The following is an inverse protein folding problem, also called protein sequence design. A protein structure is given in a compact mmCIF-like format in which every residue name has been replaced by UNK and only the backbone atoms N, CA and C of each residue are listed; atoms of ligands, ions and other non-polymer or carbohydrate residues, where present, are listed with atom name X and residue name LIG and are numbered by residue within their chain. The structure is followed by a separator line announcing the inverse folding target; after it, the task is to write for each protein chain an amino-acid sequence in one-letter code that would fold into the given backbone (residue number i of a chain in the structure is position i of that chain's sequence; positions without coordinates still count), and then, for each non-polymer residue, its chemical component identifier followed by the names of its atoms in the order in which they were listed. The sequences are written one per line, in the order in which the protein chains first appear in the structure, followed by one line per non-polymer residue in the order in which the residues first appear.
data_IF_334054262840
#
_entry.id   IF_334054262840
#
_cell.length_a   1.000
_cell.length_b   1.000
_cell.length_c   1.000
_cell.angle_alpha   90.00
_cell.angle_beta   90.00
_cell.angle_gamma   90.00
#
_symmetry.space_group_name_H-M   'P 1'
#
loop_
_entity.id
_entity.type
_entity.pdbx_description
1 polymer ?
#
# COMPACT_ATOMS: atom_id res chain seq x y z
N UNK A 1 -37.85 -6.26 11.50
CA UNK A 1 -38.83 -6.67 10.52
C UNK A 1 -38.59 -6.06 9.36
N UNK A 2 -38.76 -7.23 8.32
CA UNK A 2 -39.26 -7.64 6.61
C UNK A 2 -38.78 -6.08 5.88
N UNK A 3 -38.00 -6.48 4.85
CA UNK A 3 -38.02 -7.75 3.69
C UNK A 3 -37.20 -6.61 2.47
N UNK A 4 -36.26 -8.18 1.90
CA UNK A 4 -36.95 -8.21 0.53
C UNK A 4 -37.05 -7.52 -0.42
N UNK A 5 -35.69 -7.36 -1.81
CA UNK A 5 -36.06 -6.65 -3.08
C UNK A 5 -34.67 -6.12 -2.94
N UNK A 6 -34.12 -6.15 -4.07
CA UNK A 6 -34.30 -6.09 -5.49
C UNK A 6 -33.16 -6.77 -5.90
N UNK A 7 -33.94 -7.88 -6.42
CA UNK A 7 -32.83 -8.47 -7.43
C UNK A 7 -33.08 -7.48 -9.08
N UNK A 8 -32.27 -7.07 -9.99
CA UNK A 8 -32.70 -7.04 -11.64
C UNK A 8 -32.38 -5.75 -11.24
N UNK A 9 -31.57 -5.15 -12.02
CA UNK A 9 -31.48 -4.10 -13.57
C UNK A 9 -29.90 -4.85 -13.64
N UNK A 10 -30.31 -5.72 -14.59
CA UNK A 10 -29.09 -6.19 -16.10
C UNK A 10 -29.99 -5.43 -16.96
N UNK A 11 -29.21 -4.72 -17.67
CA UNK A 11 -28.74 -4.30 -18.81
C UNK A 11 -28.71 -2.28 -19.25
N UNK A 12 -27.15 -2.42 -20.05
CA UNK A 12 -26.59 -1.48 -20.20
C UNK A 12 -25.23 -0.98 -19.62
N UNK A 13 -24.45 -1.24 -19.90
CA UNK A 13 -22.86 -1.33 -20.45
C UNK A 13 -21.70 -1.90 -20.72
N UNK A 14 -22.32 -2.74 -22.33
CA UNK A 14 -21.08 -3.60 -22.72
C UNK A 14 -20.97 -2.73 -23.59
N UNK A 15 -19.72 -1.79 -22.97
CA UNK A 15 -18.45 -1.25 -24.00
C UNK A 15 -17.67 -0.15 -23.24
N UNK A 16 -16.78 -0.76 -22.69
CA UNK A 16 -15.54 -0.04 -22.09
C UNK A 16 -14.45 -0.64 -21.46
N UNK A 17 -13.73 -1.73 -21.97
CA UNK A 17 -12.89 -2.76 -21.38
C UNK A 17 -11.94 -3.15 -22.58
N UNK A 18 -11.75 -2.20 -23.36
CA UNK A 18 -10.83 -2.34 -24.69
C UNK A 18 -10.41 -1.38 -25.31
N UNK A 19 -9.33 -0.76 -24.76
CA UNK A 19 -8.47 0.28 -25.11
C UNK A 19 -7.19 0.30 -24.93
N UNK A 20 -6.57 -0.59 -24.86
CA UNK A 20 -4.96 -0.36 -24.05
C UNK A 20 -3.93 -1.66 -24.90
N UNK A 21 -4.84 -2.60 -25.63
CA UNK A 21 -3.96 -3.23 -26.60
C UNK A 21 -3.04 -3.10 -27.74
N UNK A 22 -3.21 -1.89 -27.55
CA UNK A 22 -2.19 -0.77 -28.93
C UNK A 22 -0.80 -0.47 -29.26
N UNK A 23 -0.10 -0.48 -27.76
CA UNK A 23 1.13 -0.13 -27.58
C UNK A 23 2.24 -0.85 -27.92
N UNK A 24 1.78 -2.11 -27.89
CA UNK A 24 2.78 -3.20 -27.88
C UNK A 24 1.96 -3.96 -29.48
N UNK A 25 2.62 -3.09 -30.16
CA UNK A 25 2.50 -3.52 -31.41
C UNK A 25 2.05 -5.19 -32.44
N UNK A 26 1.55 -5.50 -32.44
CA UNK A 26 2.08 -6.72 -33.44
C UNK A 26 1.50 -6.15 -35.01
N UNK A 27 2.73 -6.94 -36.00
CA UNK A 27 2.56 -6.68 -37.11
C UNK A 27 1.03 -7.62 -38.09
N UNK A 28 0.12 -6.64 -38.69
CA UNK A 28 -0.99 -7.59 -38.93
C UNK A 28 -1.23 -8.35 -40.09
N UNK A 29 -0.14 -8.97 -40.68
CA UNK A 29 0.30 -9.78 -41.78
C UNK A 29 -0.02 -11.50 -41.47
N UNK A 30 -0.40 -12.10 -40.39
CA UNK A 30 0.28 -13.45 -39.83
C UNK A 30 -1.03 -14.54 -39.06
N UNK A 31 -2.12 -13.90 -39.72
CA UNK A 31 -3.31 -14.25 -38.85
C UNK A 31 -3.56 -15.22 -39.77
N UNK A 32 -3.37 -16.09 -40.00
CA UNK A 32 -3.47 -17.82 -40.70
C UNK A 32 -2.30 -18.67 -40.40
N UNK A 33 -2.46 -19.71 -39.80
CA UNK A 33 -1.29 -20.87 -39.89
C UNK A 33 -0.12 -20.92 -38.97
N UNK A 34 -0.49 -22.33 -38.33
CA UNK A 34 0.50 -22.24 -37.11
C UNK A 34 0.79 -22.32 -35.54
N UNK A 35 0.45 -23.08 -34.80
CA UNK A 35 0.79 -23.62 -33.56
C UNK A 35 2.49 -23.60 -33.66
N UNK A 36 2.79 -22.86 -32.51
CA UNK A 36 4.53 -23.30 -32.26
C UNK A 36 5.07 -22.55 -33.53
N UNK A 37 6.04 -21.25 -33.01
CA UNK A 37 7.03 -20.59 -32.98
C UNK A 37 7.13 -18.72 -32.13
N UNK A 38 7.27 -18.85 -30.94
CA UNK A 38 8.44 -17.73 -30.55
C UNK A 38 9.38 -18.76 -30.07
N UNK A 39 10.38 -19.49 -31.16
CA UNK A 39 11.46 -19.94 -30.08
C UNK A 39 12.13 -19.52 -28.89
N UNK A 40 11.69 -18.22 -28.49
CA UNK A 40 12.61 -17.44 -27.35
C UNK A 40 12.45 -18.43 -25.78
N UNK A 41 13.22 -18.27 -25.38
CA UNK A 41 13.23 -18.48 -24.09
C UNK A 41 12.26 -17.67 -23.62
N UNK A 42 11.44 -18.64 -21.95
CA UNK A 42 10.64 -17.79 -21.15
C UNK A 42 11.49 -16.51 -20.70
N UNK A 43 12.35 -16.78 -20.61
CA UNK A 43 13.80 -15.25 -19.96
C UNK A 43 13.85 -14.27 -20.91
N UNK A 44 13.67 -14.85 -22.40
CA UNK A 44 14.11 -13.87 -23.77
C UNK A 44 12.61 -13.19 -24.01
N UNK A 45 11.37 -13.60 -23.68
CA UNK A 45 10.60 -13.64 -23.80
C UNK A 45 10.04 -11.87 -22.84
N UNK A 46 10.40 -12.36 -21.51
CA UNK A 46 10.07 -11.54 -20.52
C UNK A 46 11.62 -10.12 -21.02
N UNK A 47 12.71 -10.44 -21.18
CA UNK A 47 13.37 -9.53 -21.60
C UNK A 47 13.08 -8.59 -22.50
N UNK A 48 12.85 -9.00 -23.91
CA UNK A 48 12.01 -8.40 -24.58
C UNK A 48 11.02 -7.16 -24.66
N UNK A 49 9.58 -7.72 -23.67
CA UNK A 49 8.40 -7.18 -23.05
C UNK A 49 9.11 -6.61 -22.35
N UNK A 50 10.28 -6.27 -21.43
CA UNK A 50 10.12 -5.00 -20.35
C UNK A 50 11.78 -4.10 -21.05
N UNK A 51 12.11 -4.60 -22.01
CA UNK A 51 13.18 -4.03 -23.00
C UNK A 51 14.39 -3.86 -22.36
N UNK A 52 14.44 -4.98 -21.16
CA UNK A 52 15.74 -4.73 -20.18
C UNK A 52 16.24 -5.71 -20.44
N UNK A 53 17.74 -6.56 -19.79
CA UNK A 53 17.96 -7.59 -19.85
C UNK A 53 18.58 -8.23 -18.27
N UNK A 54 18.40 -9.33 -18.64
CA UNK A 54 18.64 -10.20 -16.86
C UNK A 54 20.54 -9.80 -16.42
N UNK A 55 20.96 -8.90 -15.51
CA UNK A 55 22.25 -8.65 -15.19
C UNK A 55 23.15 -10.14 -14.87
N UNK A 56 21.99 -11.09 -13.99
CA UNK A 56 22.52 -12.23 -14.05
C UNK A 56 21.92 -13.58 -13.95
N UNK A 57 21.92 -14.78 -14.04
CA UNK A 57 21.41 -15.82 -14.85
C UNK A 57 19.85 -15.97 -13.87
N UNK A 58 19.02 -16.20 -14.06
CA UNK A 58 17.76 -16.38 -13.12
C UNK A 58 18.10 -17.86 -12.35
N UNK A 59 18.00 -17.70 -11.11
CA UNK A 59 18.24 -18.52 -10.12
C UNK A 59 16.61 -19.12 -9.93
N UNK A 60 16.04 -20.61 -9.97
CA UNK A 60 14.79 -21.32 -9.57
C UNK A 60 14.74 -22.07 -8.72
N UNK A 61 14.47 -21.98 -7.35
CA UNK A 61 14.59 -23.09 -6.66
C UNK A 61 13.06 -23.62 -6.27
N UNK A 62 12.85 -25.10 -6.48
CA UNK A 62 11.71 -25.97 -6.12
C UNK A 62 12.10 -25.95 -4.62
N UNK A 63 10.62 -25.52 -3.81
CA UNK A 63 11.04 -25.66 -2.42
C UNK A 63 9.80 -26.45 -2.03
N UNK A 64 9.53 -26.92 -0.54
CA UNK A 64 8.46 -26.84 -0.03
C UNK A 64 7.83 -25.37 0.39
N UNK A 65 6.35 -26.00 0.76
CA UNK A 65 5.88 -24.81 1.14
C UNK A 65 6.31 -24.02 2.68
N UNK A 66 6.79 -24.90 3.50
CA UNK A 66 6.95 -24.54 4.28
C UNK A 66 8.43 -23.79 4.79
N UNK A 67 9.23 -23.93 3.75
CA UNK A 67 10.27 -23.10 3.39
C UNK A 67 10.02 -21.73 3.05
N UNK A 68 9.19 -22.09 2.09
CA UNK A 68 8.67 -20.84 1.31
C UNK A 68 8.36 -19.82 2.75
N UNK A 69 7.55 -20.40 3.55
CA UNK A 69 6.98 -19.35 4.54
C UNK A 69 7.87 -19.25 5.01
N UNK A 70 8.82 -19.77 5.78
CA UNK A 70 9.98 -19.33 6.42
C UNK A 70 10.62 -18.52 6.05
N UNK A 71 10.80 -18.39 4.82
CA UNK A 71 11.64 -17.30 4.39
C UNK A 71 11.04 -15.95 3.82
N UNK A 72 10.09 -15.95 3.69
CA UNK A 72 9.06 -15.48 3.47
C UNK A 72 9.02 -14.11 5.34
N UNK A 73 8.76 -15.27 6.16
CA UNK A 73 8.94 -14.36 7.72
C UNK A 73 10.61 -13.72 8.02
N UNK A 74 11.73 -14.66 7.39
CA UNK A 74 12.76 -14.18 7.55
C UNK A 74 12.78 -12.95 6.72
N UNK A 75 12.68 -12.61 5.55
CA UNK A 75 12.34 -11.45 5.33
C UNK A 75 11.78 -10.24 5.27
N UNK A 76 10.50 -10.46 5.97
CA UNK A 76 10.01 -9.64 7.08
C UNK A 76 10.43 -9.10 8.62
N UNK A 77 11.16 -10.01 8.68
CA UNK A 77 11.94 -9.94 10.19
C UNK A 77 13.22 -8.50 9.93
N UNK A 78 13.72 -9.40 8.61
CA UNK A 78 15.09 -8.47 8.43
C UNK A 78 14.41 -7.06 7.63
N UNK A 79 13.73 -6.67 7.46
CA UNK A 79 13.21 -5.39 6.88
C UNK A 79 12.81 -4.94 8.03
N UNK A 80 11.84 -5.45 8.85
CA UNK A 80 11.27 -4.45 9.96
C UNK A 80 11.97 -4.73 11.31
N UNK A 81 13.05 -5.55 11.14
CA UNK A 81 13.60 -5.70 12.26
C UNK A 81 12.46 -6.11 13.91
N UNK A 82 13.54 -6.60 14.71
CA UNK A 82 12.98 -7.31 16.10
C UNK A 82 11.53 -6.45 16.37
N UNK A 83 10.51 -6.88 16.36
CA UNK A 83 9.04 -6.16 17.01
C UNK A 83 8.72 -4.71 16.14
N UNK A 84 9.85 -4.90 14.84
CA UNK A 84 8.77 -3.89 14.12
C UNK A 84 7.85 -3.81 13.74
N UNK A 85 7.22 -4.83 13.16
CA UNK A 85 5.66 -4.77 12.61
C UNK A 85 4.71 -4.69 13.75
N UNK A 86 5.01 -4.77 15.09
CA UNK A 86 4.20 -5.00 16.13
C UNK A 86 4.04 -3.69 16.85
N UNK A 87 5.12 -2.71 16.19
CA UNK A 87 5.25 -0.97 16.73
C UNK A 87 4.20 -0.66 15.55
N UNK A 88 4.17 -1.07 14.55
CA UNK A 88 3.68 -0.62 13.05
C UNK A 88 2.43 -0.93 13.26
N UNK A 89 1.81 -1.86 13.76
CA UNK A 89 0.13 -2.20 14.21
C UNK A 89 -0.34 -1.86 15.53
N UNK A 90 0.55 -1.29 16.58
CA UNK A 90 0.27 -0.21 17.07
C UNK A 90 0.12 1.13 17.12
N UNK A 91 0.87 1.22 16.10
CA UNK A 91 1.24 2.88 15.55
C UNK A 91 0.11 3.46 14.55
N UNK A 92 -0.76 1.96 13.92
CA UNK A 92 -2.06 2.11 13.30
C UNK A 92 -3.06 1.89 13.86
N UNK A 93 -3.12 1.45 14.65
CA UNK A 93 -3.93 1.54 16.17
C UNK A 93 -4.44 2.86 16.59
N UNK A 94 -3.26 2.98 17.07
CA UNK A 94 -3.72 4.28 17.71
C UNK A 94 -3.40 5.62 16.92
N UNK A 95 -3.73 5.14 15.56
CA UNK A 95 -4.14 6.37 14.30
C UNK A 95 -5.68 6.28 14.36
N UNK A 96 -6.08 5.35 14.20
CA UNK A 96 -7.30 4.89 14.01
C UNK A 96 -8.00 3.76 13.38
N UNK A 97 -7.23 2.63 12.80
CA UNK A 97 -7.13 1.69 12.24
C UNK A 97 -7.15 0.32 13.39
N UNK A 98 -8.28 0.47 13.95
CA UNK A 98 -8.87 -0.33 15.26
C UNK A 98 -8.76 -1.83 14.93
N UNK A 99 -8.92 -2.28 14.09
CA UNK A 99 -8.56 -3.33 13.48
C UNK A 99 -7.52 -4.38 14.43
N UNK A 100 -6.32 -3.32 13.84
CA UNK A 100 -5.01 -4.02 14.60
C UNK A 100 -4.74 -3.67 16.03
N UNK A 101 -6.21 -3.65 16.55
CA UNK A 101 -6.05 -3.79 18.04
C UNK A 101 -5.62 -5.48 18.44
N UNK A 102 -6.42 -6.56 17.30
CA UNK A 102 -6.49 -8.22 17.71
C UNK A 102 -5.97 -8.62 16.49
N UNK A 103 -5.31 -8.10 15.69
CA UNK A 103 -4.74 -8.88 14.38
C UNK A 103 -3.52 -8.37 14.07
N UNK A 104 -2.75 -9.67 13.86
CA UNK A 104 -1.21 -9.14 13.35
C UNK A 104 -1.04 -8.76 12.27
N UNK A 105 -0.45 -7.18 12.00
CA UNK A 105 0.40 -7.31 10.87
C UNK A 105 1.16 -8.20 10.05
N UNK A 106 1.85 -9.11 11.32
CA UNK A 106 2.69 -10.00 10.55
C UNK A 106 2.06 -10.87 9.90
N UNK A 107 1.19 -11.55 9.81
CA UNK A 107 0.21 -12.85 10.14
C UNK A 107 -0.32 -12.21 8.38
N UNK A 108 -0.90 -11.23 8.11
CA UNK A 108 -1.71 -10.42 7.34
C UNK A 108 -0.35 -10.49 6.07
N UNK A 109 0.88 -9.68 6.32
CA UNK A 109 1.75 -9.61 5.61
C UNK A 109 2.06 -10.71 4.68
N UNK A 110 1.91 -11.95 5.76
CA UNK A 110 2.89 -12.91 5.40
C UNK A 110 1.89 -14.00 4.65
N UNK A 111 0.68 -13.60 4.79
CA UNK A 111 -0.44 -14.04 3.52
C UNK A 111 -0.79 -13.49 2.57
N UNK A 112 -0.35 -12.35 2.92
CA UNK A 112 -0.35 -11.54 1.34
C UNK A 112 0.63 -12.17 0.30
N UNK A 113 2.03 -12.97 0.81
CA UNK A 113 2.80 -13.12 0.12
C UNK A 113 3.19 -14.84 0.30
N UNK A 114 1.32 -15.27 0.61
CA UNK A 114 1.65 -16.55 0.84
C UNK A 114 0.81 -17.98 0.05
N UNK A 115 -0.61 -17.04 -0.03
CA UNK A 115 -1.86 -17.34 -0.13
C UNK A 115 -2.18 -16.71 -1.14
N UNK A 116 -2.45 -17.56 -2.38
CA UNK A 116 -3.35 -17.57 -4.05
C UNK A 116 -2.11 -17.17 -4.97
N UNK A 117 -1.08 -17.48 -4.09
CA UNK A 117 0.12 -17.47 -5.26
C UNK A 117 1.33 -18.79 -4.89
N UNK A 118 1.82 -18.77 -6.62
CA UNK A 118 2.66 -20.25 -6.67
C UNK A 118 4.27 -19.88 -6.78
N UNK A 119 4.71 -19.08 -6.14
CA UNK A 119 6.05 -18.27 -6.14
C UNK A 119 6.14 -17.11 -5.27
N UNK A 120 7.50 -17.07 -4.76
CA UNK A 120 8.30 -15.61 -4.36
C UNK A 120 9.35 -15.58 -4.53
N UNK A 121 9.75 -14.19 -4.76
CA UNK A 121 11.07 -13.49 -5.02
C UNK A 121 11.82 -13.48 -3.67
N UNK A 122 13.01 -14.44 -3.48
CA UNK A 122 13.58 -13.84 -2.50
C UNK A 122 14.44 -12.34 -2.71
N UNK A 123 14.47 -11.66 -2.35
CA UNK A 123 14.78 -9.89 -2.89
C UNK A 123 16.29 -10.25 -1.62
N UNK A 124 16.61 -10.65 -1.20
CA UNK A 124 18.08 -10.80 -0.53
C UNK A 124 18.85 -11.38 -1.50
N UNK A 125 18.56 -12.97 -1.49
CA UNK A 125 19.51 -14.00 -2.25
C UNK A 125 19.69 -13.51 -3.81
N UNK A 126 18.40 -13.03 -4.31
CA UNK A 126 18.32 -12.67 -5.71
C UNK A 126 17.75 -13.86 -6.47
N UNK A 127 16.50 -14.48 -6.16
CA UNK A 127 16.50 -16.01 -6.76
C UNK A 127 14.52 -15.79 -6.40
N UNK A 128 14.30 -17.08 -7.61
CA UNK A 128 12.97 -17.13 -7.03
C UNK A 128 12.93 -18.39 -6.32
N UNK A 129 11.84 -18.27 -5.63
CA UNK A 129 11.27 -19.75 -4.96
C UNK A 129 9.93 -19.85 -5.16
N UNK A 130 10.00 -21.47 -5.84
CA UNK A 130 8.61 -22.02 -6.13
C UNK A 130 8.47 -23.41 -5.55
N UNK A 131 7.07 -23.54 -5.85
CA UNK A 131 6.60 -25.47 -4.76
C UNK A 131 7.22 -26.04 -5.35
N UNK A 132 7.31 -27.47 -5.28
CA UNK A 132 7.85 -28.40 -5.36
C UNK A 132 6.75 -28.89 -7.02
N UNK A 133 5.84 -28.82 -6.52
CA UNK A 133 5.00 -29.18 -7.41
C UNK A 133 4.24 -28.40 -8.88
N UNK A 134 5.36 -27.40 -9.06
CA UNK A 134 5.30 -26.72 -9.78
C UNK A 134 5.51 -27.06 -11.34
N UNK A 135 4.01 -26.94 -12.09
CA UNK A 135 4.65 -27.35 -13.76
C UNK A 135 4.30 -26.18 -15.02
N UNK A 136 5.57 -26.08 -15.40
CA UNK A 136 5.74 -25.13 -16.51
C UNK A 136 4.46 -25.39 -17.36
N UNK A 137 4.58 -26.68 -17.54
CA UNK A 137 3.38 -27.14 -19.11
C UNK A 137 2.07 -26.93 -18.73
N UNK A 138 1.90 -26.30 -17.50
CA UNK A 138 0.59 -25.54 -17.37
C UNK A 138 -0.05 -24.28 -17.55
N UNK A 139 -0.52 -24.18 -17.87
CA UNK A 139 -0.56 -22.40 -18.58
C UNK A 139 -0.57 -21.64 -17.36
N UNK A 140 -1.24 -21.88 -16.22
CA UNK A 140 -1.22 -20.72 -14.90
C UNK A 140 -0.42 -20.81 -14.37
N UNK A 141 0.45 -22.15 -14.26
CA UNK A 141 2.17 -21.74 -13.55
C UNK A 141 3.15 -21.44 -14.62
N UNK A 142 2.87 -21.04 -15.86
CA UNK A 142 3.59 -20.64 -16.98
C UNK A 142 3.76 -19.12 -17.06
N UNK A 143 2.54 -18.88 -16.99
CA UNK A 143 2.07 -16.87 -17.01
C UNK A 143 2.26 -16.76 -15.15
N UNK A 144 2.44 -17.51 -14.24
CA UNK A 144 3.19 -17.02 -12.71
C UNK A 144 5.10 -16.90 -13.11
N UNK A 145 5.42 -17.89 -13.51
CA UNK A 145 6.74 -18.22 -14.02
C UNK A 145 7.38 -16.52 -14.79
N UNK A 146 6.49 -16.38 -15.73
CA UNK A 146 6.40 -15.27 -16.61
C UNK A 146 6.83 -13.98 -15.67
N UNK A 147 5.95 -13.48 -14.74
CA UNK A 147 5.27 -12.48 -14.09
C UNK A 147 6.52 -12.49 -12.48
N UNK A 148 6.94 -13.99 -12.25
CA UNK A 148 8.04 -13.85 -11.29
C UNK A 148 9.63 -13.70 -11.72
N UNK A 149 9.50 -14.07 -13.06
CA UNK A 149 11.13 -13.69 -13.73
C UNK A 149 11.01 -11.86 -14.02
N UNK A 150 9.75 -10.93 -14.11
CA UNK A 150 9.48 -10.12 -14.47
C UNK A 150 9.87 -9.41 -13.13
N UNK A 151 9.31 -9.52 -12.40
CA UNK A 151 9.89 -9.20 -10.98
C UNK A 151 11.30 -9.16 -10.75
N UNK A 152 11.59 -10.85 -10.60
CA UNK A 152 13.46 -10.49 -10.52
C UNK A 152 14.27 -9.98 -11.66
N UNK A 153 13.58 -9.60 -13.27
CA UNK A 153 14.52 -8.86 -13.95
C UNK A 153 14.58 -7.51 -12.91
N UNK A 154 12.77 -6.49 -12.67
CA UNK A 154 12.86 -5.39 -12.40
C UNK A 154 13.79 -5.02 -10.94
N UNK A 155 14.06 -5.81 -10.23
CA UNK A 155 14.61 -6.41 -8.93
C UNK A 155 16.04 -6.07 -9.11
N UNK A 156 16.69 -6.57 -10.16
CA UNK A 156 18.02 -6.78 -10.97
C UNK A 156 18.49 -5.54 -11.27
N UNK A 157 17.64 -4.72 -11.76
CA UNK A 157 17.91 -2.97 -12.35
C UNK A 157 17.54 -1.73 -11.00
N UNK A 158 16.42 -1.83 -10.62
CA UNK A 158 16.50 -1.35 -9.61
C UNK A 158 15.95 -2.37 -7.72
N UNK A 159 17.23 -2.28 -7.39
CA UNK A 159 16.79 -3.28 -6.06
C UNK A 159 16.10 -2.56 -5.07
N UNK A 160 15.36 -2.68 -4.26
CA UNK A 160 14.72 -2.84 -3.45
C UNK A 160 15.57 -3.25 -1.88
N UNK A 161 16.34 -2.44 -1.28
CA UNK A 161 17.23 -2.59 -0.59
C UNK A 161 16.52 -2.75 0.71
N UNK A 162 16.34 -3.92 1.41
CA UNK A 162 16.31 -3.88 2.84
C UNK A 162 16.59 -2.95 3.85
N UNK A 163 15.30 -2.34 4.76
CA UNK A 163 15.84 -1.34 5.93
C UNK A 163 16.12 -0.39 4.94
N UNK A 164 16.36 0.34 4.07
CA UNK A 164 16.78 1.79 3.57
C UNK A 164 15.60 2.41 3.37
N UNK A 165 14.42 1.85 2.71
CA UNK A 165 13.06 2.82 1.91
C UNK A 165 12.14 2.99 3.30
N UNK A 166 11.90 4.12 3.28
CA UNK A 166 10.57 4.37 4.30
C UNK A 166 9.35 3.50 3.90
N UNK A 167 8.45 3.39 4.98
CA UNK A 167 7.15 2.43 4.50
C UNK A 167 6.35 2.84 3.27
N UNK A 168 6.11 4.24 3.21
CA UNK A 168 5.40 4.85 1.65
C UNK A 168 6.15 4.58 0.69
N UNK A 169 7.73 5.07 0.52
CA UNK A 169 8.42 4.79 0.01
C UNK A 169 8.66 3.20 -0.58
N UNK A 170 8.50 2.26 -0.15
CA UNK A 170 8.59 0.75 -0.17
C UNK A 170 7.53 0.52 -0.50
N UNK A 171 5.85 0.83 -0.20
CA UNK A 171 4.73 0.65 -0.73
C UNK A 171 4.62 1.12 -2.31
N UNK A 172 5.33 2.17 -2.45
CA UNK A 172 5.54 2.62 -4.13
C UNK A 172 6.06 1.78 -5.21
N UNK A 173 6.96 1.80 -4.65
CA UNK A 173 8.19 1.12 -5.43
C UNK A 173 8.04 -0.26 -5.79
N UNK A 174 7.03 -1.36 -4.45
CA UNK A 174 6.37 -2.85 -4.57
C UNK A 174 5.75 -2.60 -4.74
N UNK A 175 4.66 -1.70 -5.01
CA UNK A 175 3.42 -1.51 -6.03
C UNK A 175 3.65 -1.49 -7.46
N UNK A 176 4.28 -0.33 -8.18
CA UNK A 176 5.11 -0.74 -9.14
C UNK A 176 5.99 -1.78 -10.06
N UNK A 177 6.51 -2.36 -9.05
CA UNK A 177 7.10 -4.03 -9.68
C UNK A 177 6.41 -4.77 -9.65
N UNK A 178 4.96 -4.91 -8.96
CA UNK A 178 4.07 -5.86 -8.55
C UNK A 178 3.16 -5.72 -9.85
N UNK A 179 2.81 -4.12 -10.08
CA UNK A 179 1.64 -3.83 -11.14
C UNK A 179 2.57 -4.10 -12.60
N UNK A 180 3.99 -4.25 -12.59
CA UNK A 180 4.73 -4.25 -14.05
C UNK A 180 4.59 -5.77 -14.23
N UNK A 181 4.86 -6.53 -13.46
CA UNK A 181 4.41 -8.17 -13.24
C UNK A 181 3.30 -8.47 -13.59
N UNK A 182 1.84 -8.13 -12.91
CA UNK A 182 0.70 -8.35 -13.43
C UNK A 182 0.43 -7.94 -14.57
N UNK A 183 1.02 -6.61 -15.47
CA UNK A 183 1.05 -6.23 -16.58
C UNK A 183 1.35 -7.20 -17.58
N UNK A 184 2.37 -7.88 -16.75
CA UNK A 184 2.75 -8.69 -18.02
C UNK A 184 1.83 -10.13 -18.01
N UNK A 185 1.55 -10.72 -16.67
CA UNK A 185 0.36 -11.95 -16.26
C UNK A 185 -0.87 -11.71 -17.20
N UNK A 186 -1.45 -10.55 -16.91
CA UNK A 186 -2.64 -10.03 -17.86
C UNK A 186 -2.36 -10.27 -19.27
N UNK A 187 -1.23 -9.78 -20.02
CA UNK A 187 -1.18 -10.09 -21.46
C UNK A 187 -0.86 -11.54 -21.75
N UNK A 188 -0.25 -12.21 -21.32
CA UNK A 188 0.10 -13.44 -21.44
C UNK A 188 -1.76 -14.40 -21.14
N UNK A 189 -2.33 -14.19 -20.28
CA UNK A 189 -3.56 -14.17 -19.75
C UNK A 189 -4.82 -14.17 -21.26
N UNK A 190 -4.59 -12.84 -21.79
CA UNK A 190 -5.02 -12.56 -22.82
C UNK A 190 -5.02 -13.40 -23.65
N UNK A 191 -3.79 -13.77 -24.62
CA UNK A 191 -2.96 -14.47 -25.52
C UNK A 191 -2.91 -16.03 -24.96
N UNK A 192 -3.53 -16.29 -24.24
CA UNK A 192 -4.14 -18.13 -23.55
C UNK A 192 -5.70 -17.94 -23.02
N UNK A 193 -6.56 -16.83 -23.57
CA UNK A 193 -7.72 -16.73 -22.90
C UNK A 193 -8.59 -18.09 -22.89
N UNK A 194 -8.49 -18.72 -23.15
CA UNK A 194 -9.46 -19.98 -23.75
C UNK A 194 -9.00 -20.94 -22.15
N UNK A 195 -7.73 -20.87 -21.86
CA UNK A 195 -7.21 -21.43 -20.51
C UNK A 195 -8.00 -20.58 -18.90
N UNK A 196 -8.15 -19.36 -19.29
CA UNK A 196 -8.51 -18.58 -17.88
C UNK A 196 -9.76 -17.87 -18.27
N UNK A 197 -10.79 -18.66 -19.01
CA UNK A 197 -12.48 -18.54 -19.41
C UNK A 197 -13.04 -18.59 -17.70
N UNK A 198 -12.45 -18.90 -17.12
CA UNK A 198 -13.62 -19.28 -15.50
C UNK A 198 -11.73 -18.97 -14.61
N UNK A 199 -12.63 -18.03 -13.50
CA UNK A 199 -11.57 -17.59 -12.46
C UNK A 199 -10.93 -19.06 -11.49
N UNK A 200 -9.51 -19.27 -11.85
CA UNK A 200 -9.19 -19.92 -11.22
C UNK A 200 -9.11 -20.31 -9.15
N UNK A 201 -8.59 -20.92 -8.83
CA UNK A 201 -8.62 -21.91 -7.37
C UNK A 201 -7.72 -20.63 -6.73
N UNK A 202 -6.80 -20.27 -7.44
CA UNK A 202 -5.81 -18.97 -6.90
C UNK A 202 -6.26 -17.63 -6.49
N UNK A 203 -6.93 -17.48 -8.34
CA UNK A 203 -7.54 -15.93 -7.97
C UNK A 203 -8.80 -15.91 -6.82
N UNK A 204 -10.10 -17.11 -6.46
CA UNK A 204 -11.11 -16.93 -6.07
C UNK A 204 -10.22 -17.11 -4.17
N UNK A 205 -9.37 -18.05 -4.20
CA UNK A 205 -8.11 -17.23 -2.24
C UNK A 205 -8.20 -16.30 -2.24
N UNK A 206 -7.21 -15.88 -3.10
CA UNK A 206 -6.33 -14.36 -3.34
C UNK A 206 -7.58 -13.10 -3.29
N UNK A 207 -8.91 -13.46 -4.06
CA UNK A 207 -10.12 -12.54 -3.53
C UNK A 207 -10.31 -12.58 -1.89
N UNK A 208 -10.56 -13.79 -1.81
CA UNK A 208 -11.19 -14.15 -0.60
C UNK A 208 -10.48 -13.68 1.00
N UNK A 209 -9.13 -13.86 0.43
CA UNK A 209 -7.86 -13.23 1.41
C UNK A 209 -7.99 -11.52 1.53
N UNK A 210 -8.13 -11.29 0.56
CA UNK A 210 -7.98 -9.55 0.34
C UNK A 210 -9.66 -9.02 1.10
N UNK A 211 -10.41 -9.86 1.28
CA UNK A 211 -11.41 -9.69 1.61
C UNK A 211 -11.93 -9.59 3.19
N UNK A 212 -10.99 -10.46 3.77
CA UNK A 212 -10.74 -11.10 5.06
C UNK A 212 -9.83 -9.94 6.27
N UNK A 213 -9.04 -9.61 5.17
CA UNK A 213 -8.00 -8.45 5.56
C UNK A 213 -8.36 -7.11 6.53
N UNK A 214 -7.50 -6.49 7.65
CA UNK A 214 -7.76 -5.63 7.41
C UNK A 214 -7.56 -4.23 6.66
N UNK A 215 -8.27 -3.40 5.92
CA UNK A 215 -8.21 -2.80 5.46
C UNK A 215 -7.27 -1.94 4.59
N UNK A 216 -6.28 -1.84 5.74
CA UNK A 216 -4.68 -1.06 5.17
C UNK A 216 -4.01 -2.26 4.98
N UNK A 217 -4.12 -3.77 4.92
CA UNK A 217 -3.59 -4.59 4.25
C UNK A 217 -4.24 -5.06 2.90
N UNK A 218 -5.48 -4.89 3.05
CA UNK A 218 -6.34 -5.23 1.61
C UNK A 218 -5.85 -4.35 0.54
N UNK A 219 -5.66 -2.76 1.17
CA UNK A 219 -5.24 -2.12 0.20
C UNK A 219 -3.76 -2.10 -0.43
N UNK A 220 -2.81 -2.68 0.57
CA UNK A 220 -1.78 -2.94 0.10
C UNK A 220 -2.04 -4.49 -1.26
N UNK A 221 -2.66 -5.04 -1.09
CA UNK A 221 -2.83 -6.70 -2.11
C UNK A 221 -3.54 -5.87 -3.21
N UNK A 222 -4.45 -4.97 -3.74
CA UNK A 222 -5.41 -4.69 -4.51
C UNK A 222 -3.92 -3.62 -5.25
N UNK A 223 -3.05 -3.08 -4.68
CA UNK A 223 -1.78 -2.18 -5.26
C UNK A 223 -1.70 -2.62 -6.78
N UNK A 224 -1.34 -4.12 -7.64
CA UNK A 224 -1.13 -4.12 -8.44
C UNK A 224 -2.28 -5.06 -9.37
N UNK A 225 -3.20 -4.88 -8.87
CA UNK A 225 -4.82 -5.76 -9.59
C UNK A 225 -5.10 -4.91 -10.42
N UNK A 226 -5.89 -5.28 -11.74
CA UNK A 226 -6.03 -4.54 -12.72
C UNK A 226 -6.88 -2.95 -12.15
N UNK A 227 -7.59 -2.67 -11.22
CA UNK A 227 -8.14 -1.72 -11.18
C UNK A 227 -6.92 -1.03 -9.91
N UNK A 228 -6.23 -1.92 -9.21
CA UNK A 228 -5.76 -1.13 -8.71
C UNK A 228 -4.80 0.30 -8.68
N UNK A 229 -4.51 0.67 -7.87
CA UNK A 229 -3.78 1.99 -8.47
C UNK A 229 -2.32 2.44 -8.75
N UNK A 230 -1.12 1.38 -8.35
CA UNK A 230 -0.25 1.26 -8.91
C UNK A 230 -0.81 0.51 -10.75
N UNK A 231 -0.98 -0.43 -11.13
CA UNK A 231 -1.32 -0.44 -12.23
C UNK A 231 -2.11 0.47 -13.18
N UNK A 232 -2.86 1.14 -12.68
CA UNK A 232 -3.55 2.71 -13.44
C UNK A 232 -2.45 3.28 -13.39
N UNK A 233 -1.78 3.86 -12.09
CA UNK A 233 -0.62 4.44 -12.68
C UNK A 233 0.89 4.13 -13.87
N UNK A 234 1.21 2.69 -13.59
CA UNK A 234 2.18 2.37 -15.18
C UNK A 234 1.08 2.29 -16.17
N UNK A 235 0.15 1.64 -16.38
CA UNK A 235 -0.72 1.92 -17.52
C UNK A 235 -0.65 3.71 -18.33
N UNK A 236 -1.17 4.73 -17.15
CA UNK A 236 -1.67 5.27 -17.89
C UNK A 236 -0.15 6.79 -18.39
N UNK A 237 0.85 6.34 -17.77
CA UNK A 237 2.28 7.20 -17.75
C UNK A 237 2.67 6.41 -19.22
N UNK A 238 2.49 5.06 -19.49
CA UNK A 238 3.14 4.34 -20.42
C UNK A 238 1.72 4.60 -21.69
N UNK A 239 1.00 5.02 -21.44
CA UNK A 239 -0.39 5.61 -22.84
C UNK A 239 0.39 6.95 -23.39
N UNK A 240 0.32 7.70 -22.08
CA UNK A 240 0.26 9.34 -22.00
C UNK A 240 1.48 9.42 -23.05
N UNK A 241 3.00 8.76 -23.13
CA UNK A 241 4.38 8.27 -23.54
C UNK A 241 5.06 9.81 -22.49
N UNK A 242 4.17 9.67 -20.87
CA UNK A 242 5.13 10.77 -20.27
C UNK A 242 5.97 9.72 -19.42
N UNK A 243 6.64 8.54 -19.38
CA UNK A 243 7.35 8.12 -18.93
C UNK A 243 7.22 6.76 -19.90
N UNK A 244 8.64 6.13 -20.43
CA UNK A 244 8.57 5.05 -20.66
C UNK A 244 8.98 3.78 -19.34
N UNK A 245 8.94 2.39 -19.97
CA UNK A 245 9.02 1.49 -18.64
C UNK A 245 10.52 1.24 -18.30
N UNK A 246 11.30 1.29 -19.11
CA UNK A 246 13.21 1.78 -18.51
C UNK A 246 13.24 2.92 -17.15
N UNK A 247 12.30 4.26 -17.85
CA UNK A 247 12.57 5.57 -17.05
C UNK A 247 11.88 4.99 -15.71
N UNK A 248 10.57 4.40 -15.82
CA UNK A 248 9.63 3.68 -14.57
C UNK A 248 10.53 2.63 -13.77
N UNK A 249 11.40 2.06 -14.22
CA UNK A 249 12.24 1.25 -13.66
C UNK A 249 13.72 2.10 -12.85
N UNK A 250 13.90 2.60 -13.82
CA UNK A 250 15.50 3.40 -13.39
C UNK A 250 14.87 4.52 -12.17
N UNK A 251 13.67 4.88 -12.30
CA UNK A 251 13.53 5.74 -11.56
C UNK A 251 12.59 5.69 -10.90
N UNK A 252 11.97 4.84 -10.10
CA UNK A 252 10.65 4.50 -9.15
C UNK A 252 9.81 5.48 -8.63
N UNK A 253 8.65 5.74 -8.62
CA UNK A 253 7.70 6.55 -7.72
C UNK A 253 8.51 6.20 -6.15
N UNK A 254 8.50 7.75 -5.65
CA UNK A 254 9.46 7.72 -4.18
C UNK A 254 8.18 7.78 -2.94
N UNK A 255 7.18 7.87 -3.68
CA UNK A 255 5.72 8.15 -2.87
C UNK A 255 4.57 7.25 -3.68
N UNK A 256 2.99 7.37 -2.21
CA UNK A 256 2.53 6.04 -2.96
C UNK A 256 1.26 7.74 -3.06
N UNK A 257 1.80 9.00 -2.81
CA UNK A 257 1.43 10.00 -3.24
C UNK A 257 1.30 10.54 -5.11
N UNK A 258 2.62 10.08 -5.89
CA UNK A 258 2.50 9.26 -7.03
C UNK A 258 1.98 8.52 -7.56
N UNK A 259 1.69 7.32 -6.97
CA UNK A 259 0.82 6.66 -7.61
C UNK A 259 -0.42 6.94 -7.60
N UNK A 260 -0.99 8.25 -6.61
CA UNK A 260 -2.19 8.75 -6.93
C UNK A 260 -2.65 9.59 -8.42
N UNK A 261 -0.97 10.28 -8.98
CA UNK A 261 -1.44 11.13 -10.03
C UNK A 261 -0.52 12.29 -9.12
N UNK A 262 -0.15 12.74 -8.04
CA UNK A 262 0.28 13.67 -7.29
C UNK A 262 1.42 14.11 -8.18
N UNK A 263 2.07 15.25 -7.78
CA UNK A 263 3.42 15.56 -8.41
C UNK A 263 4.15 15.69 -6.76
N UNK A 264 5.57 14.58 -7.41
CA UNK A 264 6.44 14.67 -6.11
C UNK A 264 7.00 15.94 -5.73
N UNK A 265 7.09 16.66 -6.66
CA UNK A 265 7.95 18.05 -6.18
C UNK A 265 7.20 19.09 -5.29
N UNK A 266 5.97 18.60 -5.22
CA UNK A 266 5.38 19.17 -4.15
C UNK A 266 4.99 18.95 -2.53
N UNK A 267 6.00 17.44 -2.34
CA UNK A 267 6.12 16.68 -0.88
C UNK A 267 7.20 17.84 -0.17
N UNK A 268 6.51 18.23 0.49
CA UNK A 268 7.53 18.80 2.06
C UNK A 268 7.85 18.14 3.09
N UNK A 269 9.51 17.81 3.23
CA UNK A 269 9.29 17.28 4.99
C UNK A 269 8.75 17.61 5.75
N UNK A 270 7.82 17.22 6.60
CA UNK A 270 7.05 17.03 7.93
C UNK A 270 8.28 16.79 9.39
N UNK A 271 8.73 17.58 10.01
CA UNK A 271 9.18 17.67 11.03
C UNK A 271 8.65 17.19 12.12
N UNK A 272 9.02 16.13 12.98
CA UNK A 272 7.80 16.19 14.40
C UNK A 272 8.93 16.08 15.81
N UNK A 273 8.26 17.07 16.52
CA UNK A 273 9.29 17.63 17.45
C UNK A 273 9.80 16.83 18.13
N UNK A 274 10.95 16.83 18.98
CA UNK A 274 11.45 15.49 19.93
C UNK A 274 10.47 15.19 21.22
N UNK A 275 10.40 13.86 21.50
CA UNK A 275 9.04 13.83 22.66
C UNK A 275 10.32 14.54 23.55
N UNK A 276 9.61 14.54 24.79
CA UNK A 276 9.96 14.72 26.21
C UNK A 276 11.34 14.06 26.55
N UNK A 277 12.19 14.46 27.47
CA UNK A 277 13.07 14.11 27.98
C UNK A 277 12.93 12.94 28.99
N UNK A 278 13.46 11.62 28.68
CA UNK A 278 12.89 10.50 29.37
C UNK A 278 11.99 9.72 28.76
N UNK A 279 11.77 10.11 27.36
CA UNK A 279 10.92 9.07 26.58
C UNK A 279 11.70 8.55 25.39
N UNK A 280 11.38 7.10 25.25
CA UNK A 280 12.10 6.61 24.10
C UNK A 280 11.44 6.27 22.59
N UNK A 281 12.02 6.65 21.90
CA UNK A 281 11.12 6.48 20.60
C UNK A 281 11.41 5.29 19.84
N UNK A 282 10.13 4.61 19.56
CA UNK A 282 10.07 3.43 19.07
C UNK A 282 10.12 3.10 17.65
N UNK A 283 9.22 4.06 16.89
CA UNK A 283 9.26 3.88 15.54
C UNK A 283 8.69 5.46 15.11
N UNK A 284 9.58 5.47 13.84
CA UNK A 284 9.01 7.35 13.55
C UNK A 284 9.21 6.57 11.88
N UNK A 285 7.85 6.97 10.99
CA UNK A 285 7.45 6.55 9.75
C UNK A 285 6.35 7.44 9.36
N UNK A 286 6.32 7.21 7.75
CA UNK A 286 5.24 8.30 6.85
C UNK A 286 4.42 7.14 7.05
N UNK A 287 2.91 6.98 6.39
CA UNK A 287 1.81 6.81 6.50
C UNK A 287 1.53 6.84 4.71
N UNK A 288 2.41 8.18 4.19
CA UNK A 288 2.14 8.36 2.91
C UNK A 288 0.50 8.53 2.69
N UNK A 289 0.03 8.95 0.94
CA UNK A 289 -1.08 9.66 0.95
C UNK A 289 -1.67 8.18 0.47
N UNK A 290 -1.65 7.07 0.80
CA UNK A 290 -2.32 6.04 -0.19
C UNK A 290 -2.95 5.72 1.27
N UNK A 291 -2.29 5.27 2.20
CA UNK A 291 -2.48 4.50 3.66
C UNK A 291 -3.57 6.12 4.31
N UNK A 292 -3.21 7.21 4.08
CA UNK A 292 -3.99 8.56 4.52
C UNK A 292 -5.13 8.55 3.92
N UNK A 293 -5.66 8.03 2.54
CA UNK A 293 -6.47 7.68 1.68
C UNK A 293 -7.59 6.94 2.42
N UNK A 294 -6.91 5.54 2.80
CA UNK A 294 -7.36 4.17 3.61
C UNK A 294 -8.20 4.88 4.74
N UNK A 295 -7.09 5.31 5.52
CA UNK A 295 -8.14 5.75 7.11
C UNK A 295 -9.04 6.83 6.73
N UNK A 296 -9.11 7.31 5.67
CA UNK A 296 -10.07 8.87 5.68
C UNK A 296 -11.23 8.01 5.08
N UNK A 297 -11.14 7.03 4.29
CA UNK A 297 -12.52 5.78 3.64
C UNK A 297 -12.77 5.15 4.80
N UNK A 298 -12.19 4.69 5.46
CA UNK A 298 -12.36 4.15 6.64
C UNK A 298 -13.42 5.03 7.82
N UNK A 299 -12.43 6.23 7.88
CA UNK A 299 -14.06 6.74 8.90
C UNK A 299 -14.85 7.92 8.66
N UNK A 300 -14.81 8.22 7.04
CA UNK A 300 -16.12 8.72 6.66
C UNK A 300 -16.31 8.20 5.28
N UNK A 301 -15.84 8.73 4.14
CA UNK A 301 -16.32 8.07 2.57
C UNK A 301 -15.63 8.21 1.77
N UNK A 302 -15.43 7.46 0.74
CA UNK A 302 -14.80 7.31 -0.14
C UNK A 302 -14.29 8.38 -1.03
N UNK A 303 -15.33 9.44 -1.50
CA UNK A 303 -14.92 10.73 -2.27
C UNK A 303 -13.63 11.52 -1.33
N UNK A 304 -14.73 11.91 -0.21
CA UNK A 304 -13.50 12.89 0.55
C UNK A 304 -12.13 12.30 0.85
N UNK A 305 -11.92 10.80 1.22
CA UNK A 305 -10.68 10.13 1.03
C UNK A 305 -9.88 10.45 -0.33
N UNK A 306 -10.58 10.55 -1.34
CA UNK A 306 -9.52 10.62 -2.52
C UNK A 306 -9.52 12.48 -2.65
N UNK A 307 -9.84 13.29 -2.47
CA UNK A 307 -9.90 14.80 -2.56
C UNK A 307 -8.81 14.87 -1.67
N UNK A 308 -9.01 14.82 -0.56
CA UNK A 308 -8.19 14.69 0.16
C UNK A 308 -6.24 13.90 0.32
N UNK A 309 -6.37 13.09 -0.41
CA UNK A 309 -4.98 12.29 -0.36
C UNK A 309 -4.24 13.26 -1.48
N UNK A 310 -5.15 13.50 -2.73
CA UNK A 310 -4.75 14.92 -3.83
C UNK A 310 -3.97 15.84 -3.03
N UNK A 311 -4.23 16.19 -1.75
CA UNK A 311 -4.30 17.50 -1.17
C UNK A 311 -3.00 17.40 0.00
N UNK A 312 -2.36 15.85 -0.04
CA UNK A 312 -1.36 15.90 0.92
C UNK A 312 -0.10 16.44 0.65
N UNK A 313 0.53 16.71 0.93
CA UNK A 313 2.19 17.21 1.16
C UNK A 313 3.24 16.54 1.88
N UNK A 314 2.86 15.43 2.55
CA UNK A 314 3.89 14.84 3.31
C UNK A 314 3.32 14.41 4.81
N UNK A 315 4.05 13.81 5.73
CA UNK A 315 3.44 13.28 6.95
C UNK A 315 4.78 12.68 7.83
N UNK A 316 4.40 12.52 8.93
CA UNK A 316 5.30 11.79 9.63
C UNK A 316 4.76 11.18 10.90
N UNK A 317 4.82 10.06 11.46
CA UNK A 317 4.25 9.62 12.91
C UNK A 317 5.49 9.27 13.70
N UNK A 318 5.36 9.48 14.73
CA UNK A 318 6.10 9.00 16.23
C UNK A 318 5.31 7.97 16.81
N UNK A 319 5.86 6.68 17.19
CA UNK A 319 5.59 5.58 18.09
C UNK A 319 6.23 5.58 19.30
N UNK A 320 6.39 6.06 20.51
CA UNK A 320 6.94 6.48 21.38
C UNK A 320 5.96 5.62 22.85
N UNK A 321 7.26 5.49 23.63
CA UNK A 321 6.32 5.26 25.08
C UNK A 321 7.49 5.80 26.76
N UNK A 322 6.48 5.43 27.53
CA UNK A 322 7.42 5.86 29.07
C UNK A 322 5.95 5.14 30.08
N UNK A 323 6.34 5.20 31.32
CA UNK A 323 5.85 4.54 32.28
C UNK A 323 4.27 4.13 32.26
N UNK A 324 3.63 5.28 31.82
CA UNK A 324 2.31 5.09 31.61
C UNK A 324 1.51 4.22 30.06
N UNK A 325 2.59 3.59 29.44
CA UNK A 325 2.49 2.87 27.95
C UNK A 325 2.70 3.82 26.12
N UNK A 326 1.93 3.41 25.24
CA UNK A 326 2.60 4.08 24.12
C UNK A 326 1.76 4.84 23.92
N UNK A 327 1.93 5.84 23.25
CA UNK A 327 2.03 7.40 23.01
C UNK A 327 2.05 7.18 21.19
N UNK A 328 0.93 8.01 20.50
CA UNK A 328 1.42 8.43 19.06
C UNK A 328 1.30 9.94 18.87
N UNK A 329 2.16 10.32 18.03
CA UNK A 329 2.26 11.89 17.85
C UNK A 329 2.14 11.59 15.70
N UNK A 330 1.52 11.92 15.11
CA UNK A 330 1.26 12.12 14.10
C UNK A 330 0.86 13.46 13.20
N UNK A 331 1.87 14.22 12.41
CA UNK A 331 1.73 15.33 11.92
C UNK A 331 1.82 15.42 10.06
N UNK A 332 0.35 15.72 10.01
CA UNK A 332 0.02 15.93 8.52
C UNK A 332 0.16 16.87 7.59
N UNK A 333 0.75 17.42 6.78
CA UNK A 333 1.11 18.36 6.35
C UNK A 333 -0.11 18.77 4.60
N UNK A 334 -0.87 19.54 4.63
CA UNK A 334 -1.82 19.54 3.36
C UNK A 334 -1.33 20.92 2.20
N UNK A 335 -1.98 20.96 0.92
CA UNK A 335 -1.53 21.65 0.44
C UNK A 335 -2.32 22.92 0.43
N UNK A 336 -3.50 22.91 1.60
CA UNK A 336 -4.63 23.73 1.96
C UNK A 336 -4.94 24.29 3.57
N UNK A 337 -5.23 25.30 3.87
CA UNK A 337 -5.75 24.89 5.46
C UNK A 337 -7.17 24.54 5.39
N UNK A 338 -7.87 24.37 4.42
CA UNK A 338 -9.46 23.43 4.29
C UNK A 338 -9.30 22.39 4.46
N UNK A 339 -8.16 21.69 3.68
CA UNK A 339 -7.89 20.61 3.56
C UNK A 339 -7.84 19.49 5.36
N UNK A 340 -6.21 20.86 5.68
CA UNK A 340 -5.98 20.74 6.94
C UNK A 340 -7.38 20.77 7.94
N UNK A 341 -8.23 21.60 8.03
CA UNK A 341 -9.25 21.44 8.66
C UNK A 341 -10.21 20.17 8.62
N UNK A 342 -10.61 19.91 7.24
CA UNK A 342 -11.42 18.88 7.48
C UNK A 342 -10.94 17.93 7.68
N UNK A 343 -9.60 17.13 7.41
CA UNK A 343 -8.74 16.08 7.48
C UNK A 343 -8.74 16.10 9.38
N UNK A 344 -8.52 17.13 10.04
CA UNK A 344 -8.67 17.64 11.73
C UNK A 344 -10.28 16.56 12.05
N UNK A 345 -11.00 16.86 11.21
CA UNK A 345 -12.70 17.12 11.82
C UNK A 345 -12.94 15.21 11.50
N UNK A 346 -12.28 15.08 10.33
CA UNK A 346 -12.73 13.67 10.12
C UNK A 346 -12.31 12.42 11.62
N UNK A 347 -10.92 13.19 11.79
CA UNK A 347 -9.63 12.24 12.84
C UNK A 347 -9.96 12.46 14.05
N UNK A 348 -11.33 13.44 14.22
CA UNK A 348 -11.49 13.56 15.61
C UNK A 348 -12.64 12.80 16.04
N UNK A 349 -13.55 11.98 14.77
CA UNK A 349 -14.61 11.36 14.82
C UNK A 349 -13.82 10.03 15.24
N UNK A 350 -12.90 9.35 15.56
CA UNK A 350 -13.02 8.09 15.97
C UNK A 350 -13.33 7.71 16.71
N UNK A 351 -13.96 6.43 16.79
CA UNK A 351 -14.59 5.81 18.13
C UNK A 351 -14.05 5.14 18.68
N UNK A 352 -13.18 5.41 20.07
CA UNK A 352 -12.33 4.20 20.89
C UNK A 352 -13.53 2.80 20.80
N UNK A 353 -13.02 1.97 21.18
CA UNK A 353 -13.36 0.71 21.07
C UNK A 353 -14.09 0.53 22.95
N UNK A 354 -15.77 0.26 23.04
CA UNK A 354 -16.26 -0.13 24.21
C UNK A 354 -14.98 -0.98 24.68
N UNK A 355 -14.73 -0.53 26.05
CA UNK A 355 -13.97 -1.29 26.91
C UNK A 355 -12.51 -1.29 26.93
N UNK A 356 -11.89 -0.39 25.62
CA UNK A 356 -10.64 -0.09 25.73
C UNK A 356 -10.17 0.87 27.01
N UNK A 357 -8.87 0.84 27.20
CA UNK A 357 -8.11 1.59 28.45
C UNK A 357 -8.27 2.89 28.10
N UNK A 358 -8.65 3.39 28.55
CA UNK A 358 -8.81 4.93 28.88
C UNK A 358 -7.64 5.93 28.01
N UNK A 359 -7.67 6.57 27.21
CA UNK A 359 -6.61 7.78 26.77
C UNK A 359 -6.79 8.93 26.45
N UNK A 360 -6.40 9.68 26.36
CA UNK A 360 -6.01 10.94 26.19
C UNK A 360 -5.45 11.45 24.56
N UNK A 361 -6.87 12.14 24.13
CA UNK A 361 -7.00 12.31 22.61
C UNK A 361 -6.42 13.67 22.23
N UNK A 362 -6.12 14.40 21.51
CA UNK A 362 -6.29 15.35 20.55
C UNK A 362 -6.21 15.62 19.35
N UNK A 363 -6.72 16.01 18.12
CA UNK A 363 -6.29 16.61 16.94
C UNK A 363 -6.33 18.38 16.80
N UNK A 364 -5.52 18.22 16.32
CA UNK A 364 -6.26 20.45 15.77
C UNK A 364 -5.46 20.57 14.69
N UNK A 365 -5.79 21.61 13.85
CA UNK A 365 -5.34 22.20 12.53
C UNK A 365 -4.82 23.47 13.02
N UNK A 366 -3.47 23.44 12.22
CA UNK A 366 -3.15 25.30 12.35
C UNK A 366 -2.76 25.10 10.77
N UNK A 367 -3.23 26.15 10.02
CA UNK A 367 -2.67 26.57 8.67
C UNK A 367 -3.22 25.47 7.78
N UNK A 368 -1.88 24.55 7.17
CA UNK A 368 -1.92 23.58 6.17
C UNK A 368 -1.45 22.08 6.87
N UNK A 369 -1.47 22.05 8.50
CA UNK A 369 -1.03 21.40 9.02
C UNK A 369 -1.89 20.74 10.07
N UNK A 370 -2.51 19.06 10.16
CA UNK A 370 -2.57 18.56 11.22
C UNK A 370 -2.12 17.93 11.63
N UNK A 371 -2.63 18.09 13.39
CA UNK A 371 -1.30 17.35 14.56
C UNK A 371 -2.38 16.30 15.33
N UNK A 372 -1.86 15.03 15.57
CA UNK A 372 -3.03 14.27 16.25
C UNK A 372 -2.08 13.61 16.93
N UNK A 373 -2.50 13.67 18.17
CA UNK A 373 -1.58 12.86 19.50
C UNK A 373 -2.87 11.88 20.26
N UNK A 374 -2.36 10.79 20.55
CA UNK A 374 -2.95 9.78 21.29
C UNK A 374 -2.09 9.25 22.37
N UNK A 375 -2.60 9.72 23.82
CA UNK A 375 -1.43 9.36 24.47
C UNK A 375 -2.22 8.37 25.55
N UNK A 376 -1.24 8.02 26.61
CA UNK A 376 -1.81 6.99 27.83
C UNK A 376 -2.17 7.47 28.81
N UNK A 377 -1.86 8.86 28.75
CA UNK A 377 -2.21 9.63 29.81
C UNK A 377 -2.20 11.58 29.87
N UNK A 378 -2.52 12.03 30.55
CA UNK A 378 -3.19 13.31 29.82
C UNK A 378 -1.66 14.42 30.14
N UNK A 379 -0.99 14.02 31.23
CA UNK A 379 0.41 15.19 31.50
C UNK A 379 1.37 14.45 29.82
N UNK A 380 1.63 13.44 29.65
CA UNK A 380 2.13 13.34 28.39
C UNK A 380 1.41 14.26 27.10
N UNK A 381 0.16 14.33 27.05
CA UNK A 381 -1.06 15.11 25.91
C UNK A 381 -0.29 16.35 26.16
N UNK A 382 -0.32 17.39 27.82
CA UNK A 382 -0.54 18.66 27.76
C UNK A 382 1.00 18.69 27.76
N UNK A 383 1.88 17.94 27.61
CA UNK A 383 3.84 18.27 26.88
C UNK A 383 3.83 18.06 25.55
N UNK A 384 2.88 17.49 25.07
CA UNK A 384 3.17 17.39 23.33
C UNK A 384 2.60 19.18 23.35
N UNK A 385 1.36 19.20 23.54
CA UNK A 385 0.53 20.78 23.85
C UNK A 385 1.47 21.80 23.74
N UNK A 386 2.25 21.56 24.76
CA UNK A 386 3.45 22.47 24.92
C UNK A 386 4.36 22.75 24.13
N UNK A 387 4.85 21.79 23.26
CA UNK A 387 5.80 21.28 22.60
C UNK A 387 5.55 21.69 21.18
N UNK A 388 4.16 22.10 21.05
CA UNK A 388 3.82 22.63 19.56
C UNK A 388 3.91 24.24 19.90
N UNK A 389 3.73 24.58 21.24
CA UNK A 389 3.45 26.02 20.95
C UNK A 389 4.87 26.34 21.75
N UNK A 390 5.93 25.85 21.84
CA UNK A 390 7.32 26.64 22.33
C UNK A 390 8.25 26.49 21.35
N UNK A 391 8.32 26.18 19.88
CA UNK A 391 8.71 25.80 18.87
C UNK A 391 9.53 27.29 18.30
N UNK A 392 8.86 28.71 18.71
CA UNK A 392 9.66 29.86 18.49
C UNK A 392 8.44 30.68 16.92
N UNK A 393 8.01 29.82 16.79
CA UNK A 393 6.84 30.25 15.28
C UNK A 393 5.85 30.59 15.95
N UNK A 394 5.62 31.90 16.01
CA UNK A 394 4.51 32.64 16.70
C UNK A 394 3.47 32.73 15.53
N UNK A 395 2.07 32.07 15.64
CA UNK A 395 1.13 32.08 14.88
C UNK A 395 0.31 32.09 15.66
N UNK A 396 -0.46 33.31 15.93
CA UNK A 396 -1.39 33.65 17.02
C UNK A 396 -2.58 34.38 15.69
N UNK A 397 -3.66 34.37 15.78
CA UNK A 397 -4.69 33.69 17.09
C UNK A 397 -5.85 33.33 16.16
N UNK A 398 -7.08 32.15 16.65
CA UNK A 398 -7.58 31.74 15.95
C UNK A 398 -8.10 30.56 16.47
N UNK A 399 -7.98 30.02 17.34
CA UNK A 399 -8.49 28.70 18.28
C UNK A 399 -9.56 27.79 17.86
N UNK A 400 -10.04 26.94 17.50
CA UNK A 400 -11.05 26.04 17.66
C UNK A 400 -10.28 24.59 18.13
N UNK A 401 -10.58 24.92 19.91
CA UNK A 401 -10.21 23.38 20.08
C UNK A 401 -11.69 22.31 20.07
N UNK A 402 -11.43 21.49 19.24
CA UNK A 402 -12.17 20.25 19.65
C UNK A 402 -12.40 19.11 20.39
N UNK A 403 -12.22 19.76 21.61
CA UNK A 403 -11.93 18.72 22.93
C UNK A 403 -12.95 17.87 23.05
N UNK A 404 -13.26 16.43 22.98
CA UNK A 404 -14.12 15.84 23.41
C UNK A 404 -13.52 15.19 24.50
N UNK A 405 -14.32 15.98 25.65
CA UNK A 405 -13.94 15.40 26.59
C UNK A 405 -15.06 15.54 27.50
N UNK A 406 -15.77 14.43 27.52
CA UNK A 406 -16.97 13.21 28.67
C UNK A 406 -18.16 13.69 27.46
N UNK A 407 -18.06 11.58 27.49
CA UNK A 407 -19.95 11.73 27.50
C UNK A 407 -21.08 11.74 27.69
N UNK A 408 -21.35 13.19 27.28
CA UNK A 408 -23.16 13.76 27.64
C UNK A 408 -23.66 13.79 26.17
N UNK A 409 -24.42 13.21 25.81
CA UNK A 409 -25.29 13.85 24.76
C UNK A 409 -26.49 14.31 25.63
N UNK A 410 -26.32 15.30 25.91
CA UNK A 410 -27.50 16.41 26.17
C UNK A 410 -27.24 17.96 25.74
N UNK A 411 -28.64 18.23 25.20
CA UNK A 411 -28.48 19.78 24.66
C UNK A 411 -26.94 20.29 23.62
N UNK A 412 -28.09 20.38 22.59
CA UNK A 412 -28.18 21.91 21.71
C UNK A 412 -28.87 21.51 20.33
N UNK A 413 -30.14 22.16 20.78
CA UNK A 413 -30.93 22.62 19.81
C UNK A 413 -30.28 23.62 18.79
#
# INVERSE_FOLDING_TARGET
MKGVGTLASLTGAATAAGTLLVLLKPDPQSAATKEQETGLSIEAYVEDTLGLRFRTTPEIHRVAQEVSLSRIEENLAAQFGPGGLARRSRALELMGFHEFAGRSMGEGLTALQSTGVRGWLDERENHLLIPNDFNEEEVEDRVILHGLLARLLVHQHSPMVIGRLSDDERIAQSGLHAAIAESLKAKLREESREAFEVPTSLVTTREALLASLPIYLATLGELPQERGVARIYLETRLRTESRTLPDLIEDPPQSTFELLGGDPSAIAPVTIPAPPVDQETQLEESLGALQIQTLIEWLESYEQAQALALLWRGDRYRLFANTSGDHLLWVCRWETEAAAIRAAEILSRRHEKPGAPRRCFSVVSQGKITVLANCADDETLESIKKLQWSTGTSWLPGYRDIILSDGNLSSLR
#
